data_IF_324357458844
#
_entry.id   IF_324357458844
#
_cell.length_a   1.000
_cell.length_b   1.000
_cell.length_c   1.000
_cell.angle_alpha   90.00
_cell.angle_beta   90.00
_cell.angle_gamma   90.00
#
_symmetry.space_group_name_H-M   'P 1'
#
loop_
_entity.id
_entity.type
_entity.pdbx_description
1 polymer ?
#
# COMPACT_ATOMS: atom_id res chain seq x y z
N UNK A 1 -1.20 13.00 2.06
CA UNK A 1 -1.82 12.45 2.52
C UNK A 1 -3.43 13.32 2.98
N UNK A 2 -4.06 13.43 1.74
CA UNK A 2 -5.33 14.12 1.70
C UNK A 2 -5.80 12.48 2.51
N UNK A 3 -6.58 12.99 3.04
CA UNK A 3 -7.57 12.07 4.23
C UNK A 3 -8.56 11.45 3.27
N UNK A 4 -8.21 10.29 3.41
CA UNK A 4 -9.10 9.59 2.23
C UNK A 4 -10.79 9.55 2.49
N UNK A 5 -10.98 9.55 3.70
CA UNK A 5 -12.32 9.41 4.17
C UNK A 5 -13.26 10.55 4.05
N UNK A 6 -11.96 11.76 4.28
CA UNK A 6 -12.98 13.16 4.65
C UNK A 6 -13.56 13.56 3.45
N UNK A 7 -12.34 13.44 2.29
CA UNK A 7 -13.16 13.67 0.72
C UNK A 7 -14.34 13.07 0.26
N UNK A 8 -14.14 11.67 0.83
CA UNK A 8 -14.91 10.84 0.40
C UNK A 8 -16.61 11.18 0.78
N UNK A 9 -16.40 11.37 2.34
CA UNK A 9 -17.90 11.64 3.21
C UNK A 9 -18.11 12.91 2.58
N UNK A 10 -17.48 13.92 2.60
CA UNK A 10 -17.73 15.37 2.17
C UNK A 10 -18.37 15.54 0.64
N UNK A 11 -18.07 14.57 -0.75
CA UNK A 11 -18.26 14.07 -1.51
C UNK A 11 -19.58 13.61 -1.95
N UNK A 12 -20.39 12.48 -0.69
CA UNK A 12 -21.24 11.86 -1.01
C UNK A 12 -22.43 12.52 -1.26
N UNK A 13 -23.42 11.86 -2.48
CA UNK A 13 -24.45 12.82 -2.89
C UNK A 13 -24.30 13.64 -3.48
N UNK A 14 -22.66 13.83 -4.55
CA UNK A 14 -22.79 14.86 -5.46
C UNK A 14 -21.87 14.13 -6.48
N UNK A 15 -22.33 14.86 -7.81
CA UNK A 15 -21.29 14.41 -8.87
C UNK A 15 -19.92 13.90 -8.54
N UNK A 16 -19.08 15.09 -7.67
CA UNK A 16 -17.54 14.96 -7.13
C UNK A 16 -17.48 13.68 -6.81
N UNK A 17 -18.27 12.64 -6.41
CA UNK A 17 -18.03 11.54 -5.33
C UNK A 17 -17.13 10.26 -6.55
N UNK A 18 -17.56 10.80 -7.47
CA UNK A 18 -16.65 9.57 -9.09
C UNK A 18 -15.21 10.02 -9.06
N UNK A 19 -15.60 11.30 -9.26
CA UNK A 19 -14.02 12.12 -9.26
C UNK A 19 -12.55 11.65 -7.72
N UNK A 20 -13.44 11.93 -6.77
CA UNK A 20 -12.86 11.60 -5.14
C UNK A 20 -12.30 10.32 -5.32
N UNK A 21 -13.75 9.05 -5.95
CA UNK A 21 -13.40 7.89 -5.72
C UNK A 21 -12.28 7.77 -7.08
N UNK A 22 -12.03 7.95 -8.04
CA UNK A 22 -10.83 8.12 -8.84
C UNK A 22 -9.77 8.76 -8.41
N UNK A 23 -9.55 9.47 -7.90
CA UNK A 23 -8.14 9.89 -6.95
C UNK A 23 -7.89 8.95 -5.94
N UNK A 24 -9.03 8.26 -5.55
CA UNK A 24 -8.52 7.76 -4.28
C UNK A 24 -8.10 6.25 -4.55
N UNK A 25 -8.99 5.97 -5.45
CA UNK A 25 -8.17 4.42 -6.50
C UNK A 25 -6.76 4.61 -6.75
N UNK A 26 -6.94 5.75 -7.55
CA UNK A 26 -5.17 6.60 -8.24
C UNK A 26 -4.27 6.92 -7.21
N UNK A 27 -4.54 7.03 -5.80
CA UNK A 27 -3.40 7.23 -4.66
C UNK A 27 -3.50 5.49 -3.99
N UNK A 28 -4.11 4.65 -3.91
CA UNK A 28 -3.36 3.39 -3.24
C UNK A 28 -2.49 2.95 -4.00
N UNK A 29 -2.98 2.83 -5.80
CA UNK A 29 -1.99 1.97 -6.48
C UNK A 29 -0.54 2.07 -6.39
N UNK A 30 0.14 3.80 -6.34
CA UNK A 30 1.26 3.63 -5.81
C UNK A 30 2.24 2.88 -4.86
N UNK A 31 1.66 2.98 -3.54
CA UNK A 31 2.33 1.98 -2.57
C UNK A 31 2.24 0.41 -2.84
N UNK A 32 1.60 -0.05 -3.39
CA UNK A 32 1.80 -1.11 -4.20
C UNK A 32 2.30 -1.68 -5.10
N UNK A 33 2.42 -0.86 -5.94
CA UNK A 33 3.55 -0.93 -7.39
C UNK A 33 4.93 -0.61 -6.78
N UNK A 34 5.16 0.26 -5.43
CA UNK A 34 6.72 0.89 -5.12
C UNK A 34 6.84 -0.94 -4.14
N UNK A 35 6.05 -1.33 -3.18
CA UNK A 35 6.56 -2.43 -2.59
C UNK A 35 6.80 -3.65 -3.68
N UNK A 36 6.23 -4.05 -4.89
CA UNK A 36 6.51 -4.81 -6.13
C UNK A 36 7.89 -4.86 -6.71
N UNK A 37 7.46 -3.07 -6.80
CA UNK A 37 8.68 -3.00 -8.10
C UNK A 37 10.47 -3.08 -6.61
N UNK A 38 10.06 -2.63 -5.35
CA UNK A 38 11.38 -3.04 -4.66
C UNK A 38 11.74 -4.08 -4.65
N UNK A 39 10.66 -5.22 -4.82
CA UNK A 39 11.05 -6.72 -4.84
C UNK A 39 11.68 -7.29 -5.90
N UNK A 40 11.41 -6.68 -7.21
CA UNK A 40 11.39 -6.51 -8.86
C UNK A 40 13.43 -6.18 -8.99
N UNK A 41 13.57 -5.22 -8.08
CA UNK A 41 14.95 -4.42 -7.95
C UNK A 41 15.52 -4.73 -7.08
N UNK A 42 15.41 -4.60 -5.92
CA UNK A 42 16.23 -5.23 -4.42
C UNK A 42 16.37 -6.56 -4.18
N UNK A 43 15.77 -7.70 -4.93
CA UNK A 43 16.34 -8.45 -4.98
C UNK A 43 17.63 -9.22 -5.07
N UNK A 44 18.45 -10.06 -3.93
CA UNK A 44 19.67 -10.42 -3.76
C UNK A 44 20.49 -8.63 -3.34
N UNK A 45 19.84 -7.38 -3.54
CA UNK A 45 20.31 -5.95 -3.36
C UNK A 45 21.28 -6.04 -2.35
N UNK A 46 22.28 -4.87 -2.28
CA UNK A 46 22.72 -4.27 -0.70
C UNK A 46 21.90 -4.10 0.19
N UNK A 47 21.48 -4.75 1.31
CA UNK A 47 20.21 -4.29 1.94
C UNK A 47 21.53 -3.32 3.22
N UNK A 48 21.74 -2.36 2.71
CA UNK A 48 22.57 -1.52 3.73
C UNK A 48 21.60 -0.60 4.55
N UNK A 49 21.66 -1.21 5.58
CA UNK A 49 21.30 -0.19 6.54
C UNK A 49 21.59 1.40 6.90
N UNK A 50 22.31 1.83 6.41
CA UNK A 50 22.67 3.19 5.82
C UNK A 50 21.60 4.28 5.10
N UNK A 51 21.35 3.11 4.11
CA UNK A 51 19.69 3.65 2.99
C UNK A 51 18.64 3.79 4.15
N UNK A 52 18.27 2.94 4.94
CA UNK A 52 17.27 2.93 5.84
C UNK A 52 17.34 4.32 6.60
N UNK A 53 18.05 4.45 7.36
CA UNK A 53 18.74 5.60 8.13
C UNK A 53 18.63 6.75 7.20
N UNK A 54 19.21 6.85 6.44
CA UNK A 54 19.36 8.22 5.17
C UNK A 54 17.65 8.39 5.32
N UNK A 55 16.68 7.61 4.72
CA UNK A 55 15.36 7.54 4.60
C UNK A 55 14.70 8.00 5.71
N UNK A 56 15.28 7.28 6.67
CA UNK A 56 14.59 7.79 7.80
C UNK A 56 14.96 9.35 8.08
N UNK A 57 16.49 9.72 8.04
CA UNK A 57 16.35 11.25 8.95
C UNK A 57 15.64 12.13 7.83
N UNK A 58 15.56 11.78 6.59
CA UNK A 58 14.67 12.62 5.42
C UNK A 58 13.75 12.42 5.85
N UNK A 59 12.35 11.67 6.45
CA UNK A 59 11.43 12.17 6.83
C UNK A 59 11.25 12.56 8.08
N UNK A 60 12.30 12.48 8.83
CA UNK A 60 12.12 13.14 9.91
C UNK A 60 12.16 15.01 9.57
N UNK A 61 13.15 14.79 8.76
CA UNK A 61 13.81 16.39 8.54
C UNK A 61 12.14 17.02 7.88
N UNK A 62 11.73 16.31 7.01
CA UNK A 62 10.11 17.05 6.25
C UNK A 62 9.45 16.89 7.21
N UNK A 63 9.13 16.23 7.71
CA UNK A 63 7.88 15.83 8.95
C UNK A 63 7.91 17.04 10.16
N UNK A 64 9.31 16.77 10.52
CA UNK A 64 9.40 17.96 11.52
C UNK A 64 9.30 19.47 10.94
N UNK A 65 10.02 19.50 9.82
CA UNK A 65 9.64 20.87 9.57
C UNK A 65 8.19 21.67 8.87
N UNK A 66 7.53 20.86 8.56
CA UNK A 66 6.48 21.30 7.76
C UNK A 66 5.39 21.33 9.55
N UNK A 67 5.68 19.97 10.41
CA UNK A 67 4.90 20.41 11.64
C UNK A 67 5.20 21.47 12.38
N UNK A 68 6.87 21.79 12.32
CA UNK A 68 6.76 22.83 13.15
C UNK A 68 6.37 24.57 12.91
N UNK A 69 6.40 24.65 11.22
CA UNK A 69 6.06 25.62 10.52
C UNK A 69 4.21 25.26 10.90
N UNK A 70 3.52 24.56 10.76
CA UNK A 70 2.00 24.58 11.31
C UNK A 70 1.54 25.30 12.61
N UNK A 71 2.36 24.79 13.45
CA UNK A 71 2.56 25.39 14.27
C UNK A 71 2.94 26.80 14.90
N UNK A 72 4.06 26.67 14.05
CA UNK A 72 4.28 28.75 14.21
C UNK A 72 2.75 29.34 13.88
N UNK A 73 2.15 28.90 13.03
CA UNK A 73 1.16 29.28 12.02
C UNK A 73 0.01 29.67 13.31
N UNK A 74 0.14 28.23 13.95
CA UNK A 74 -1.51 28.06 15.04
C UNK A 74 -2.26 26.93 14.64
N UNK A 75 -1.95 26.41 13.26
CA UNK A 75 -2.70 25.31 12.89
C UNK A 75 -2.41 23.93 13.72
N UNK A 76 -1.70 23.80 14.55
CA UNK A 76 -1.19 22.79 15.09
C UNK A 76 -0.98 22.77 16.73
N UNK A 77 -1.01 21.63 17.50
CA UNK A 77 -0.69 21.74 18.98
C UNK A 77 0.63 21.28 18.99
N UNK A 78 1.40 21.24 20.60
CA UNK A 78 2.64 21.06 20.71
C UNK A 78 2.90 19.33 20.85
N UNK A 79 1.34 18.60 21.35
CA UNK A 79 1.90 17.27 21.29
C UNK A 79 1.51 16.52 19.78
N UNK A 80 0.85 17.13 19.15
CA UNK A 80 1.12 16.81 17.62
C UNK A 80 2.36 17.23 16.91
N UNK A 81 3.41 18.26 17.39
CA UNK A 81 4.65 18.28 16.82
C UNK A 81 5.28 17.22 17.51
N UNK A 82 5.56 16.49 18.66
CA UNK A 82 6.16 15.23 19.69
C UNK A 82 5.68 14.25 18.45
N UNK A 83 4.77 13.89 18.11
CA UNK A 83 4.45 12.73 17.68
C UNK A 83 5.04 12.92 16.33
N UNK A 84 5.03 13.76 15.54
CA UNK A 84 5.31 13.96 13.81
C UNK A 84 7.18 13.83 14.15
N UNK A 85 7.92 14.57 14.73
CA UNK A 85 8.93 14.06 15.46
C UNK A 85 9.29 12.59 15.71
N UNK A 86 8.64 11.34 15.73
CA UNK A 86 8.69 10.23 15.76
C UNK A 86 7.81 9.35 14.87
N UNK A 87 8.10 9.66 13.62
CA UNK A 87 7.23 9.24 12.37
C UNK A 87 6.71 7.47 12.38
N UNK A 88 7.79 7.04 12.86
CA UNK A 88 7.98 5.11 13.18
C UNK A 88 6.96 4.88 14.04
N UNK A 89 6.88 5.36 15.57
CA UNK A 89 5.96 5.39 16.76
C UNK A 89 4.56 6.11 16.61
N UNK A 90 5.08 7.55 16.14
CA UNK A 90 3.30 8.13 16.20
C UNK A 90 2.08 7.93 15.05
N UNK A 91 2.78 6.80 14.33
CA UNK A 91 1.48 5.96 13.33
C UNK A 91 0.99 6.29 12.33
N UNK A 92 1.66 8.62 12.21
CA UNK A 92 1.26 8.99 11.12
C UNK A 92 1.52 8.65 9.49
N UNK A 93 2.78 8.09 9.53
CA UNK A 93 2.79 7.68 8.44
C UNK A 93 3.16 6.23 8.38
N UNK A 94 2.46 5.46 8.16
CA UNK A 94 2.06 4.21 8.31
C UNK A 94 2.98 3.08 6.97
N UNK A 95 3.09 3.65 6.22
CA UNK A 95 3.60 3.13 5.22
C UNK A 95 4.77 3.27 5.32
N UNK A 96 5.40 4.45 5.71
CA UNK A 96 6.57 4.62 6.54
C UNK A 96 7.15 3.23 7.32
N UNK A 97 6.60 2.96 8.56
CA UNK A 97 6.92 2.15 9.54
C UNK A 97 7.05 0.76 8.84
N UNK A 98 5.21 0.59 7.86
CA UNK A 98 5.09 -0.74 7.19
C UNK A 98 6.83 -0.89 6.40
N UNK A 99 7.25 -0.22 5.56
CA UNK A 99 8.21 -0.36 4.71
C UNK A 99 9.83 -0.45 5.53
N UNK A 100 9.90 0.20 6.54
CA UNK A 100 10.91 0.14 7.41
C UNK A 100 10.77 -0.96 8.13
N UNK A 101 9.82 -1.99 8.46
CA UNK A 101 9.30 -3.73 8.63
C UNK A 101 10.03 -4.16 7.65
N UNK A 102 9.58 -4.08 6.05
CA UNK A 102 9.89 -4.85 5.08
C UNK A 102 11.18 -4.71 5.05
N UNK A 103 11.92 -3.29 4.99
CA UNK A 103 13.53 -3.62 4.79
C UNK A 103 14.46 -4.79 5.76
N UNK A 104 13.98 -4.58 6.92
CA UNK A 104 14.41 -5.09 7.74
C UNK A 104 14.64 -6.99 7.84
N UNK A 105 13.70 -7.14 7.04
CA UNK A 105 13.00 -8.09 6.59
C UNK A 105 13.44 -8.99 5.06
N UNK A 106 13.70 -8.16 4.45
CA UNK A 106 14.56 -8.43 3.00
C UNK A 106 15.47 -9.20 2.91
N UNK A 107 16.63 -9.34 3.69
CA UNK A 107 17.68 -10.60 3.41
C UNK A 107 16.84 -11.72 3.97
N UNK A 108 16.03 -11.97 4.41
CA UNK A 108 15.35 -13.15 4.95
C UNK A 108 14.39 -13.28 4.23
N UNK A 109 13.69 -12.67 3.49
CA UNK A 109 12.63 -12.95 2.08
C UNK A 109 13.30 -13.48 0.97
N UNK A 110 14.54 -12.74 0.36
CA UNK A 110 15.20 -13.26 -0.26
C UNK A 110 15.84 -14.81 -0.29
N UNK A 111 16.06 -15.27 1.26
CA UNK A 111 16.74 -16.44 1.57
C UNK A 111 15.62 -17.32 1.32
N UNK A 112 14.45 -17.22 1.72
CA UNK A 112 13.05 -17.95 1.42
C UNK A 112 12.96 -17.71 -0.28
N UNK A 113 13.26 -17.18 -0.86
CA UNK A 113 13.36 -17.17 -2.61
C UNK A 113 13.96 -18.14 -3.08
N UNK A 114 14.99 -18.24 -2.31
CA UNK A 114 16.33 -19.28 -2.79
C UNK A 114 16.10 -20.58 -2.48
N UNK A 115 15.11 -20.69 -0.81
CA UNK A 115 14.85 -21.93 -0.73
C UNK A 115 14.05 -22.32 -0.68
N UNK A 116 12.92 -21.97 -1.11
CA UNK A 116 11.48 -22.66 -1.39
C UNK A 116 11.46 -22.65 -2.66
N UNK A 117 10.30 -23.98 -3.05
CA UNK A 117 9.74 -24.32 -4.45
C UNK A 117 9.25 -22.98 -4.84
N UNK A 118 9.46 -22.45 -6.02
CA UNK A 118 9.12 -21.17 -6.81
C UNK A 118 7.40 -21.21 -6.90
N UNK A 119 7.24 -22.44 -7.38
CA UNK A 119 5.91 -22.93 -8.11
C UNK A 119 5.02 -22.94 -6.66
N UNK A 120 4.95 -23.71 -5.51
CA UNK A 120 4.51 -23.62 -4.70
C UNK A 120 4.40 -22.30 -3.62
N UNK A 121 5.55 -21.47 -3.88
CA UNK A 121 5.71 -19.86 -3.33
C UNK A 121 4.63 -19.16 -4.24
N UNK A 122 4.33 -19.31 -5.19
CA UNK A 122 3.94 -18.14 -5.98
C UNK A 122 2.13 -18.79 -6.24
N UNK A 123 2.31 -19.89 -6.22
CA UNK A 123 0.73 -20.53 -5.76
C UNK A 123 0.38 -19.99 -3.96
N UNK A 124 1.23 -20.48 -3.10
CA UNK A 124 0.83 -19.85 -1.74
C UNK A 124 0.22 -18.23 -1.84
N UNK A 125 1.22 -17.47 -2.40
CA UNK A 125 0.98 -15.98 -2.28
C UNK A 125 0.06 -15.49 -3.24
N UNK A 126 -0.29 -16.29 -4.45
CA UNK A 126 -1.46 -15.80 -4.91
C UNK A 126 -2.84 -15.87 -4.53
N UNK A 127 -3.05 -17.66 -3.98
CA UNK A 127 -3.87 -17.78 -2.67
C UNK A 127 -3.92 -16.11 -1.30
N UNK A 128 -3.09 -16.03 -1.31
CA UNK A 128 -3.07 -15.21 0.47
C UNK A 128 -3.98 -13.27 -0.91
N UNK A 129 -3.56 -13.36 -1.91
CA UNK A 129 -4.16 -12.50 -2.79
C UNK A 129 -5.35 -12.19 -2.96
N UNK A 130 -5.56 -13.86 -3.44
CA UNK A 130 -7.16 -13.82 -3.60
C UNK A 130 -7.79 -13.73 -2.38
N UNK A 131 -7.62 -14.57 -1.27
CA UNK A 131 -8.15 -14.46 0.31
C UNK A 131 -8.40 -12.75 0.59
N UNK A 132 -7.62 -11.97 0.41
CA UNK A 132 -7.41 -10.89 0.33
C UNK A 132 -8.78 -10.17 0.12
N UNK A 133 -8.65 -10.44 -1.40
CA UNK A 133 -9.47 -9.03 -2.19
C UNK A 133 -10.95 -10.43 -2.10
N UNK A 134 -11.16 -11.45 -1.79
CA UNK A 134 -12.29 -12.01 -1.66
C UNK A 134 -13.09 -11.94 0.20
N UNK A 135 -11.96 -10.89 0.89
CA UNK A 135 -12.56 -10.57 2.50
C UNK A 135 -13.43 -9.65 1.99
N UNK A 136 -14.33 -9.93 2.14
CA UNK A 136 -16.03 -8.70 1.84
C UNK A 136 -15.96 -8.77 3.21
N UNK A 137 -16.08 -8.92 4.46
CA UNK A 137 -16.50 -8.66 6.32
C UNK A 137 -15.53 -8.43 6.58
N UNK A 138 -14.19 -7.66 6.50
CA UNK A 138 -13.15 -7.76 6.86
C UNK A 138 -11.66 -8.11 6.61
N UNK A 139 -10.79 -7.61 7.38
CA UNK A 139 -9.41 -7.49 7.47
C UNK A 139 -9.07 -9.26 8.22
N UNK A 140 -9.46 -10.46 7.39
CA UNK A 140 -9.33 -11.82 7.96
C UNK A 140 -8.17 -12.06 8.68
N UNK A 141 -6.70 -11.62 7.70
CA UNK A 141 -5.50 -11.38 8.32
C UNK A 141 -4.73 -10.02 8.95
N UNK A 142 -5.89 -9.18 9.51
CA UNK A 142 -5.59 -8.23 9.91
C UNK A 142 -4.69 -7.35 8.97
N UNK A 143 -4.72 -6.99 7.85
CA UNK A 143 -3.67 -6.79 6.43
C UNK A 143 -3.91 -5.04 5.97
N UNK A 144 -5.29 -4.81 6.94
CA UNK A 144 -5.71 -3.78 7.36
C UNK A 144 -5.57 -3.57 5.69
N UNK A 145 -6.54 -3.81 4.52
CA UNK A 145 -6.86 -3.63 3.14
C UNK A 145 -5.77 -3.79 2.27
N UNK A 146 -4.64 -4.05 2.86
CA UNK A 146 -3.56 -3.67 2.27
C UNK A 146 -2.21 -2.48 2.71
N UNK A 147 -2.90 -1.89 3.78
CA UNK A 147 -2.13 -1.24 4.51
C UNK A 147 -1.29 -1.34 5.60
N UNK A 148 -0.58 -2.76 5.52
CA UNK A 148 0.29 -3.31 6.68
C UNK A 148 1.65 -4.38 6.30
N UNK A 149 2.88 -3.95 6.86
CA UNK A 149 3.79 -4.67 6.40
C UNK A 149 3.85 -5.74 5.97
N UNK A 150 3.00 -6.34 6.85
CA UNK A 150 2.90 -7.90 6.24
C UNK A 150 2.55 -8.33 4.65
N UNK A 151 1.42 -7.20 4.44
CA UNK A 151 0.98 -7.20 3.00
C UNK A 151 1.97 -6.73 1.96
N UNK A 152 2.99 -5.77 2.35
CA UNK A 152 4.30 -5.34 1.40
C UNK A 152 5.17 -6.86 1.75
N UNK A 153 5.53 -7.45 2.56
CA UNK A 153 6.09 -8.59 2.14
C UNK A 153 5.70 -9.41 1.08
N UNK A 154 4.45 -9.47 1.21
CA UNK A 154 4.07 -10.50 0.06
C UNK A 154 4.14 -9.90 -1.00
N UNK A 155 4.17 -9.02 -1.38
CA UNK A 155 4.05 -7.63 -3.25
C UNK A 155 5.68 -7.71 -3.02
N UNK A 156 6.77 -7.83 -1.85
CA UNK A 156 8.57 -7.73 -2.65
C UNK A 156 7.87 -9.13 -2.60
N UNK A 157 7.75 -10.17 -2.09
CA UNK A 157 8.09 -11.86 -2.38
C UNK A 157 8.08 -11.85 -4.21
N UNK A 158 6.50 -11.37 -4.06
CA UNK A 158 6.29 -11.38 -5.79
C UNK A 158 6.81 -10.63 -6.59
N UNK A 159 7.42 -9.52 -6.19
CA UNK A 159 8.23 -8.74 -7.03
C UNK A 159 9.58 -9.15 -7.38
N UNK A 160 9.91 -10.00 -5.83
CA UNK A 160 11.83 -10.77 -6.20
C UNK A 160 11.21 -12.09 -7.16
N UNK A 161 10.41 -13.03 -7.30
CA UNK A 161 10.32 -13.65 -7.80
C UNK A 161 9.91 -13.16 -9.90
N UNK A 162 9.43 -12.11 -10.05
CA UNK A 162 9.40 -11.05 -11.12
C UNK A 162 10.72 -10.94 -11.87
N UNK A 163 11.35 -10.49 -10.80
CA UNK A 163 13.01 -10.01 -11.05
C UNK A 163 13.89 -11.59 -11.18
N UNK A 164 13.52 -12.34 -10.13
CA UNK A 164 14.28 -13.68 -10.39
C UNK A 164 13.95 -14.24 -11.83
N UNK A 165 12.94 -14.51 -12.41
CA UNK A 165 12.77 -14.68 -13.75
C UNK A 165 12.59 -13.60 -15.39
N UNK A 166 13.13 -12.64 -14.80
CA UNK A 166 12.82 -11.77 -15.80
C UNK A 166 12.04 -11.72 -16.17
N UNK A 167 10.82 -11.56 -15.65
CA UNK A 167 9.40 -11.35 -16.19
C UNK A 167 9.03 -10.49 -17.22
N UNK A 168 9.31 -8.90 -16.17
CA UNK A 168 9.13 -7.40 -17.42
C UNK A 168 9.82 -7.55 -17.69
N UNK A 169 10.96 -8.48 -18.37
CA UNK A 169 11.83 -8.38 -20.02
C UNK A 169 11.20 -9.03 -21.16
N UNK A 170 10.05 -10.09 -20.55
CA UNK A 170 9.24 -10.64 -21.56
C UNK A 170 8.25 -9.79 -22.36
N UNK A 171 7.90 -9.04 -21.22
CA UNK A 171 6.84 -8.46 -21.88
C UNK A 171 6.68 -7.22 -22.11
N UNK A 172 5.96 -6.78 -23.78
CA UNK A 172 6.00 -6.25 -23.56
C UNK A 172 5.45 -4.19 -23.22
N UNK A 173 6.50 -2.98 -23.03
CA UNK A 173 5.69 -2.08 -22.55
C UNK A 173 4.38 -1.81 -22.60
N UNK A 174 3.90 -1.74 -23.90
CA UNK A 174 2.82 -1.70 -24.47
C UNK A 174 1.00 -2.82 -23.75
N UNK A 175 1.95 -4.20 -23.33
CA UNK A 175 0.96 -5.23 -23.23
C UNK A 175 0.95 -4.45 -21.26
N UNK A 176 1.84 -4.06 -20.71
CA UNK A 176 2.17 -4.01 -19.23
C UNK A 176 0.99 -2.86 -18.90
N UNK A 177 1.35 -1.69 -20.00
CA UNK A 177 0.70 -0.24 -19.99
C UNK A 177 -1.05 -0.60 -19.95
N UNK A 178 -1.31 -1.74 -21.12
CA UNK A 178 -2.50 -2.05 -20.96
C UNK A 178 -3.15 -2.87 -20.08
N UNK A 179 -2.40 -3.60 -19.37
CA UNK A 179 -2.35 -4.53 -18.38
C UNK A 179 -3.10 -3.57 -16.82
N UNK A 180 -2.23 -3.04 -16.85
CA UNK A 180 -2.43 -1.62 -15.19
C UNK A 180 -3.55 -0.71 -15.89
N UNK A 181 -3.80 -0.34 -17.29
CA UNK A 181 -4.74 0.10 -17.24
C UNK A 181 -6.33 -0.16 -17.11
N UNK A 182 -6.31 -1.95 -17.10
CA UNK A 182 -7.73 -2.46 -17.41
C UNK A 182 -7.74 -3.17 -15.56
N UNK A 183 -6.38 -3.19 -14.64
CA UNK A 183 -6.63 -2.85 -13.49
C UNK A 183 -7.02 -2.28 -12.66
N UNK A 184 -6.88 -0.61 -13.23
CA UNK A 184 -7.08 0.59 -12.55
C UNK A 184 -8.72 0.31 -13.05
N UNK A 185 -9.02 0.38 -14.32
CA UNK A 185 -10.06 0.23 -14.13
C UNK A 185 -11.46 -0.22 -13.44
N UNK A 186 -11.13 -1.92 -13.48
CA UNK A 186 -11.33 -3.15 -12.84
C UNK A 186 -11.69 -2.61 -11.10
N UNK A 187 -10.59 -1.98 -10.59
CA UNK A 187 -10.53 -1.34 -9.26
C UNK A 187 -11.71 -0.04 -8.99
N UNK A 188 -11.47 0.53 -10.13
CA UNK A 188 -12.15 2.23 -9.61
C UNK A 188 -14.04 0.90 -10.05
N UNK A 189 -14.38 0.20 -11.05
CA UNK A 189 -15.59 -0.01 -11.28
C UNK A 189 -15.82 -1.08 -9.81
N UNK A 190 -14.78 -2.21 -9.71
CA UNK A 190 -15.19 -2.67 -8.38
C UNK A 190 -15.46 -1.56 -7.33
N UNK A 191 -14.51 -0.98 -7.31
CA UNK A 191 -15.25 0.19 -5.79
C UNK A 191 -16.41 0.83 -5.77
N UNK A 192 -16.77 1.03 -6.73
CA UNK A 192 -18.22 1.63 -7.11
C UNK A 192 -19.57 0.66 -7.35
N UNK A 193 -19.46 -0.58 -7.25
CA UNK A 193 -20.58 -1.60 -7.54
C UNK A 193 -20.24 -2.87 -6.80
N UNK A 194 -19.40 -2.74 -6.06
CA UNK A 194 -19.49 -3.90 -5.24
C UNK A 194 -20.15 -3.54 -3.87
N UNK A 195 -19.84 -2.81 -3.19
CA UNK A 195 -20.92 -1.95 -2.32
C UNK A 195 -22.44 -2.01 -2.18
N UNK A 196 -22.45 -1.45 -3.52
CA UNK A 196 -23.69 -1.41 -4.29
C UNK A 196 -24.92 -3.29 -4.10
N UNK A 197 -23.87 -3.56 -5.21
CA UNK A 197 -24.06 -5.17 -5.28
C UNK A 197 -24.26 -5.61 -3.83
N UNK A 198 -23.69 -5.70 -2.89
CA UNK A 198 -23.40 -6.38 -1.34
C UNK A 198 -24.76 -6.23 -0.98
N UNK A 199 -24.96 -4.90 -0.85
CA UNK A 199 -25.88 -4.15 -0.17
C UNK A 199 -27.36 -5.01 -0.68
N UNK A 200 -27.76 -4.85 -1.94
CA UNK A 200 -28.79 -5.40 -3.05
C UNK A 200 -29.50 -7.01 -2.62
N UNK A 201 -27.95 -7.83 -2.44
CA UNK A 201 -28.03 -9.51 -2.42
C UNK A 201 -27.86 -9.92 -1.16
N UNK A 202 -27.25 -9.23 -0.21
CA UNK A 202 -26.60 -9.95 0.84
C UNK A 202 -27.34 -9.12 2.13
N UNK A 203 -28.34 -7.92 2.07
CA UNK A 203 -28.30 -6.86 2.87
C UNK A 203 -27.00 -6.56 3.52
N UNK A 204 -25.92 -6.69 3.57
CA UNK A 204 -24.79 -6.44 4.34
C UNK A 204 -24.77 -5.03 3.72
N UNK A 205 -24.62 -3.70 4.90
CA UNK A 205 -24.54 -2.50 5.18
C UNK A 205 -23.05 -2.77 5.07
N UNK A 206 -21.94 -2.69 4.30
CA UNK A 206 -20.60 -2.34 4.07
C UNK A 206 -20.39 -1.12 5.06
N UNK A 207 -20.73 -1.05 6.12
CA UNK A 207 -20.21 -0.37 7.34
C UNK A 207 -19.27 1.23 6.48
N UNK A 208 -19.67 2.51 6.82
CA UNK A 208 -18.90 3.55 6.19
C UNK A 208 -17.75 3.30 6.55
N UNK A 209 -16.90 3.00 5.56
CA UNK A 209 -15.00 2.47 5.74
C UNK A 209 -14.56 4.03 6.23
N UNK A 210 -14.20 4.52 7.70
CA UNK A 210 -13.63 5.60 8.37
C UNK A 210 -12.10 4.89 8.00
N UNK A 211 -11.81 5.63 6.75
CA UNK A 211 -10.36 5.91 6.50
C UNK A 211 -9.75 6.96 7.06
#
# INVERSE_FOLDING_TARGET
LLAHGGMLSAAKGTTSIYLVTAVDVLSFWPVNAYALGTGVTGFHGKHDLSRLIYLYVHTIFYSAGIVILLYLLGFCSMGEVLRDLFPLIGGRYWYFTAYFFLFLLMPYLDKLIDTVDHFKLTVILSLLCLLNALSISGNIFHWNYGLSGSWLCILYLFGALLGKYRVAERISAKVLLLVTAVCLLLSYLGYLIVPKLAMRLAGIHYGEYQF
#
